data_IF_156615274512
#
_entry.id   IF_156615274512
#
_cell.length_a   1.000
_cell.length_b   1.000
_cell.length_c   1.000
_cell.angle_alpha   90.00
_cell.angle_beta   90.00
_cell.angle_gamma   90.00
#
_symmetry.space_group_name_H-M   'P 1'
#
loop_
_entity.id
_entity.type
_entity.pdbx_description
1 polymer ?
#
# COMPACT_ATOMS: atom_id res chain seq x y z
N UNK A 1 -25.68 21.47 10.27
CA UNK A 1 -25.23 21.06 11.46
C UNK A 1 -23.59 20.68 11.08
N UNK A 2 -23.51 21.02 12.65
CA UNK A 2 -21.77 20.28 12.99
C UNK A 2 -22.43 18.94 13.26
N UNK A 3 -21.53 17.31 12.99
CA UNK A 3 -21.93 16.14 13.24
C UNK A 3 -20.52 15.70 14.00
N UNK A 4 -20.98 15.29 15.23
CA UNK A 4 -19.94 14.53 16.02
C UNK A 4 -19.66 12.95 15.54
N UNK A 5 -18.14 12.85 14.80
CA UNK A 5 -17.71 11.82 14.04
C UNK A 5 -16.80 11.00 15.49
N UNK A 6 -16.83 10.11 15.78
CA UNK A 6 -16.35 9.02 16.18
C UNK A 6 -15.08 8.23 15.69
N UNK A 7 -13.99 8.52 14.68
CA UNK A 7 -12.94 7.75 14.72
C UNK A 7 -12.11 6.60 15.63
N UNK A 8 -11.99 5.75 15.18
CA UNK A 8 -11.44 4.61 15.41
C UNK A 8 -10.11 4.11 15.05
N UNK A 9 -9.17 4.39 15.52
CA UNK A 9 -7.73 4.33 14.57
C UNK A 9 -6.93 5.18 14.32
N UNK A 10 -5.73 5.64 15.56
CA UNK A 10 -5.05 6.97 14.64
C UNK A 10 -3.93 6.86 13.99
N UNK A 11 -4.40 5.79 12.65
CA UNK A 11 -2.92 5.66 11.68
C UNK A 11 -3.11 6.70 10.46
N UNK A 12 -2.71 6.38 9.70
CA UNK A 12 -2.23 7.55 8.28
C UNK A 12 -3.70 7.68 7.86
N UNK A 13 -4.42 6.90 7.59
CA UNK A 13 -6.47 7.44 7.27
C UNK A 13 -6.85 7.94 8.62
N UNK A 14 -6.74 7.46 9.40
CA UNK A 14 -7.58 8.04 10.43
C UNK A 14 -6.86 9.48 10.95
N UNK A 15 -5.94 9.96 10.76
CA UNK A 15 -5.43 11.31 10.98
C UNK A 15 -5.47 12.24 10.16
N UNK A 16 -5.74 11.62 8.64
CA UNK A 16 -5.78 12.27 7.18
C UNK A 16 -7.55 12.38 7.46
N UNK A 17 -8.28 11.36 7.90
CA UNK A 17 -9.55 11.55 7.86
C UNK A 17 -10.11 12.70 8.67
N UNK A 18 -9.38 12.46 9.85
CA UNK A 18 -9.85 13.55 10.96
C UNK A 18 -9.16 15.09 10.78
N UNK A 19 -8.49 15.35 10.04
CA UNK A 19 -8.30 16.97 9.39
C UNK A 19 -8.90 16.92 8.05
N UNK A 20 -9.50 16.27 7.50
CA UNK A 20 -10.56 16.39 6.54
C UNK A 20 -12.00 16.83 7.46
N UNK A 21 -12.47 16.17 8.12
CA UNK A 21 -13.87 16.60 9.31
C UNK A 21 -13.44 17.58 9.85
N UNK A 22 -12.46 17.81 10.57
CA UNK A 22 -12.15 19.12 11.53
C UNK A 22 -12.04 19.97 10.06
N UNK A 23 -11.73 20.26 9.28
CA UNK A 23 -11.34 21.50 8.12
C UNK A 23 -12.96 21.35 8.01
N UNK A 24 -13.89 20.99 7.75
CA UNK A 24 -15.16 20.91 7.89
C UNK A 24 -16.15 21.69 8.75
N UNK A 25 -15.18 21.16 10.10
CA UNK A 25 -16.46 22.22 11.27
C UNK A 25 -16.78 20.79 12.05
N UNK A 26 -16.77 19.76 11.80
CA UNK A 26 -17.43 19.00 12.06
C UNK A 26 -16.59 18.33 14.07
N UNK A 27 -17.61 18.03 14.76
CA UNK A 27 -16.77 17.75 16.10
C UNK A 27 -16.29 16.51 15.86
N UNK A 28 -14.63 16.17 16.35
CA UNK A 28 -13.82 14.68 15.66
C UNK A 28 -13.12 14.40 17.21
N UNK A 29 -13.38 13.17 17.47
CA UNK A 29 -13.01 12.04 18.63
C UNK A 29 -12.22 11.36 17.84
N UNK A 30 -10.97 11.32 17.88
CA UNK A 30 -10.11 10.09 17.48
C UNK A 30 -9.41 9.49 18.46
N UNK A 31 -10.03 8.01 18.32
CA UNK A 31 -9.22 7.16 19.50
C UNK A 31 -8.06 5.99 19.12
N UNK A 32 -7.12 5.94 19.15
CA UNK A 32 -5.68 5.00 19.24
C UNK A 32 -5.89 3.94 20.60
N UNK A 33 -5.81 2.98 20.26
CA UNK A 33 -4.94 1.59 21.25
C UNK A 33 -3.31 2.29 21.55
N UNK A 34 -2.54 2.85 21.14
CA UNK A 34 -1.50 2.93 21.07
C UNK A 34 -0.98 4.15 22.42
N UNK A 35 0.29 4.38 22.61
CA UNK A 35 0.40 5.39 23.12
C UNK A 35 0.69 6.48 21.86
N UNK A 36 1.05 7.87 22.67
CA UNK A 36 0.80 9.30 21.52
C UNK A 36 2.44 9.19 20.85
N UNK A 37 2.61 8.97 19.23
CA UNK A 37 3.37 8.69 18.60
C UNK A 37 5.03 9.85 18.61
N UNK A 38 4.12 11.14 19.42
CA UNK A 38 5.05 12.36 19.41
C UNK A 38 6.19 12.25 20.81
N UNK A 39 5.78 11.63 21.78
CA UNK A 39 6.07 11.37 23.18
C UNK A 39 7.42 10.70 22.88
N UNK A 40 7.94 10.17 21.79
CA UNK A 40 9.58 9.23 21.58
C UNK A 40 9.05 8.04 21.88
N UNK A 41 8.18 7.37 22.81
CA UNK A 41 8.00 6.20 23.05
C UNK A 41 7.27 4.92 21.61
N UNK A 42 8.13 4.97 20.67
CA UNK A 42 7.47 4.27 19.56
C UNK A 42 8.01 2.55 20.02
N UNK A 43 7.38 2.31 21.01
CA UNK A 43 7.36 0.77 21.68
C UNK A 43 6.40 0.39 20.36
N UNK A 44 6.97 -0.28 19.63
CA UNK A 44 6.28 -1.66 18.65
C UNK A 44 7.37 -1.50 16.65
N UNK A 45 8.41 -2.35 16.84
CA UNK A 45 8.73 -2.12 15.69
C UNK A 45 9.37 -1.58 14.91
N UNK A 46 10.66 -1.30 13.96
CA UNK A 46 10.82 -0.82 13.02
C UNK A 46 9.89 -0.51 11.85
N UNK A 47 9.59 0.58 11.61
CA UNK A 47 8.42 0.83 10.55
C UNK A 47 8.87 0.65 9.08
N UNK A 48 7.93 -0.33 8.42
CA UNK A 48 7.86 -0.83 7.07
C UNK A 48 7.94 1.09 6.07
N UNK A 49 8.90 1.42 5.29
CA UNK A 49 8.85 2.59 4.50
C UNK A 49 7.62 2.42 4.10
N UNK A 50 6.76 3.38 3.33
CA UNK A 50 6.04 3.58 2.05
C UNK A 50 6.19 4.18 1.10
N UNK A 51 5.46 4.00 -0.30
CA UNK A 51 5.50 4.09 -1.29
C UNK A 51 5.02 5.06 -1.52
N UNK A 52 5.19 6.24 -1.30
CA UNK A 52 4.30 7.91 -1.64
C UNK A 52 4.04 7.96 -3.05
N UNK A 53 2.69 8.00 -3.68
CA UNK A 53 2.20 8.42 -5.04
C UNK A 53 1.21 9.01 -5.10
N UNK A 54 1.26 9.37 -6.46
CA UNK A 54 -0.18 10.43 -6.75
C UNK A 54 -1.54 10.92 -6.16
N UNK A 55 -2.17 9.34 -5.99
CA UNK A 55 -3.05 9.62 -4.77
C UNK A 55 -2.65 9.64 -3.66
N UNK A 56 -1.92 9.44 -3.22
CA UNK A 56 -1.58 9.85 -1.60
C UNK A 56 -0.96 11.59 -1.49
N UNK A 57 -0.23 11.76 -2.83
CA UNK A 57 0.43 13.06 -2.48
C UNK A 57 -0.72 13.88 -2.92
N UNK A 58 -2.22 13.98 -3.65
CA UNK A 58 -3.06 14.55 -4.07
C UNK A 58 -3.74 14.43 -2.09
N UNK A 59 -4.33 13.55 -1.80
CA UNK A 59 -4.92 13.96 -0.35
C UNK A 59 -4.41 14.60 -0.05
N UNK A 60 -3.09 14.54 0.42
CA UNK A 60 -1.98 15.26 1.10
C UNK A 60 -2.30 16.78 0.90
N UNK A 61 -2.21 17.32 -0.40
CA UNK A 61 -2.30 18.62 -1.27
C UNK A 61 -4.11 19.05 -0.54
N UNK A 62 -4.67 18.33 -0.83
CA UNK A 62 -6.26 18.73 -0.53
C UNK A 62 -6.19 19.42 1.23
N UNK A 63 -5.08 18.88 2.40
CA UNK A 63 -4.91 19.52 3.43
C UNK A 63 -4.23 19.91 3.38
N UNK A 64 -3.66 20.75 2.29
CA UNK A 64 -2.21 21.43 2.07
C UNK A 64 -1.03 21.50 3.42
N UNK A 65 -0.73 19.81 3.03
CA UNK A 65 0.28 19.65 3.88
C UNK A 65 1.90 18.45 3.18
N UNK A 66 1.38 18.92 1.61
CA UNK A 66 2.11 18.11 0.51
C UNK A 66 3.30 18.24 0.63
N UNK A 67 3.83 19.61 0.45
CA UNK A 67 4.95 19.82 0.65
C UNK A 67 6.07 19.64 2.54
N UNK A 68 4.90 19.87 3.13
CA UNK A 68 5.68 19.54 4.23
C UNK A 68 6.31 17.78 4.52
N UNK A 69 5.30 17.04 4.19
CA UNK A 69 5.74 15.80 3.70
C UNK A 69 6.82 14.96 2.97
N UNK A 70 6.81 16.08 1.82
CA UNK A 70 7.75 15.58 0.58
C UNK A 70 9.51 16.24 0.67
N UNK A 71 9.24 16.67 1.84
CA UNK A 71 10.52 17.54 2.76
C UNK A 71 11.29 16.37 3.19
N UNK A 72 10.43 15.26 3.49
CA UNK A 72 10.95 14.12 4.13
C UNK A 72 10.74 13.02 3.44
N UNK A 73 10.31 12.98 2.08
CA UNK A 73 10.48 11.78 1.46
C UNK A 73 11.62 11.76 0.52
N UNK A 74 11.77 10.41 -0.08
CA UNK A 74 12.95 10.54 -0.93
C UNK A 74 12.67 9.67 -2.22
N UNK A 75 12.89 10.80 -3.55
CA UNK A 75 12.31 11.03 -4.40
C UNK A 75 12.77 8.88 -5.11
N UNK A 76 12.13 7.82 -5.21
CA UNK A 76 12.64 6.45 -6.31
C UNK A 76 12.00 6.65 -7.41
N UNK A 77 12.86 7.20 -8.74
CA UNK A 77 12.40 7.25 -10.28
C UNK A 77 12.52 5.65 -10.87
N UNK A 78 12.78 4.52 -10.18
CA UNK A 78 13.09 3.25 -10.86
C UNK A 78 13.29 2.28 -9.44
N UNK A 79 13.54 1.26 -10.09
CA UNK A 79 13.97 0.31 -9.72
C UNK A 79 15.13 -0.26 -9.55
N UNK A 80 15.63 -0.36 -7.96
CA UNK A 80 17.68 -1.52 -8.48
C UNK A 80 17.10 -2.68 -8.73
N UNK A 81 17.68 -3.36 -9.23
CA UNK A 81 17.68 -4.92 -9.92
C UNK A 81 18.98 -5.36 -9.20
N UNK A 82 19.17 -6.32 -8.34
CA UNK A 82 20.09 -7.05 -7.68
C UNK A 82 20.29 -8.32 -7.69
N UNK A 83 20.99 -8.99 -9.14
CA UNK A 83 20.90 -10.59 -9.30
C UNK A 83 21.56 -11.09 -8.17
N UNK A 84 21.37 -12.57 -8.72
CA UNK A 84 21.82 -13.39 -7.49
C UNK A 84 23.66 -13.54 -7.70
N UNK A 85 24.34 -12.64 -8.93
CA UNK A 85 25.62 -12.81 -8.88
C UNK A 85 26.41 -11.19 -8.67
N UNK A 86 25.50 -10.27 -7.68
CA UNK A 86 25.49 -8.97 -7.68
C UNK A 86 25.35 -7.90 -8.24
N UNK A 87 25.16 -8.11 -9.46
CA UNK A 87 25.37 -7.31 -10.55
C UNK A 87 23.80 -6.41 -10.20
N UNK A 88 24.11 -5.27 -10.45
CA UNK A 88 22.76 -4.25 -10.58
C UNK A 88 22.22 -4.07 -12.02
N UNK A 89 21.31 -3.72 -11.90
CA UNK A 89 19.97 -3.31 -13.31
C UNK A 89 19.12 -2.40 -12.98
N UNK A 90 19.39 -1.04 -13.33
CA UNK A 90 18.53 -0.08 -12.93
C UNK A 90 17.39 -0.26 -14.06
N UNK A 91 15.95 -0.14 -13.56
CA UNK A 91 14.87 -0.13 -14.74
C UNK A 91 13.95 0.92 -13.75
N UNK A 92 13.71 2.53 -14.70
CA UNK A 92 13.07 3.62 -14.32
C UNK A 92 11.45 2.87 -14.50
N UNK A 93 10.72 3.72 -14.15
CA UNK A 93 9.47 3.61 -13.65
C UNK A 93 8.90 4.04 -15.00
N UNK A 94 9.17 5.11 -15.02
CA UNK A 94 8.86 5.96 -16.80
C UNK A 94 9.93 6.32 -17.58
N UNK A 95 9.67 7.21 -18.61
CA UNK A 95 10.60 7.90 -19.66
C UNK A 95 10.45 9.17 -18.44
N UNK A 96 9.98 9.84 -18.21
CA UNK A 96 10.00 11.16 -17.78
C UNK A 96 10.26 10.74 -15.94
N UNK A 97 11.44 11.60 -15.41
CA UNK A 97 12.54 10.82 -14.51
C UNK A 97 11.48 11.87 -12.99
N UNK A 98 10.34 12.56 -13.47
CA UNK A 98 9.34 13.49 -12.77
C UNK A 98 8.61 12.62 -12.34
N UNK A 99 8.30 11.25 -13.18
CA UNK A 99 7.22 10.53 -12.35
C UNK A 99 8.07 9.16 -11.63
N UNK A 100 8.07 9.94 -10.13
CA UNK A 100 8.67 8.81 -9.04
C UNK A 100 7.42 8.80 -8.34
N UNK A 101 7.94 7.59 -7.84
CA UNK A 101 7.10 7.20 -6.13
C UNK A 101 8.69 7.45 -5.11
N UNK A 102 7.92 7.98 -3.73
CA UNK A 102 8.48 8.97 -2.65
C UNK A 102 8.73 7.46 -1.80
N UNK A 103 9.50 7.19 -1.22
CA UNK A 103 9.74 6.59 0.27
C UNK A 103 9.42 7.19 1.60
N UNK A 104 8.89 7.17 1.91
CA UNK A 104 8.94 7.88 3.31
C UNK A 104 8.36 7.21 4.67
N UNK A 105 9.36 7.32 5.45
CA UNK A 105 9.26 6.58 7.04
C UNK A 105 7.42 6.14 7.66
N UNK A 106 7.04 5.42 7.82
CA UNK A 106 5.51 5.64 8.04
C UNK A 106 5.14 6.33 9.19
N UNK A 107 6.36 6.05 10.43
CA UNK A 107 6.00 6.98 11.79
C UNK A 107 6.05 8.20 11.58
N UNK A 108 7.00 9.15 10.43
CA UNK A 108 6.91 10.81 10.25
C UNK A 108 6.09 10.94 9.83
N UNK A 109 5.15 10.26 8.47
CA UNK A 109 4.02 10.21 7.76
C UNK A 109 3.26 10.54 9.08
N UNK A 110 2.77 9.58 9.75
CA UNK A 110 1.78 9.18 10.70
C UNK A 110 1.58 10.37 11.66
N UNK A 111 2.88 10.99 12.40
CA UNK A 111 3.04 11.57 13.30
C UNK A 111 2.82 13.51 12.53
N UNK A 112 3.39 13.91 11.35
CA UNK A 112 2.58 14.66 10.19
C UNK A 112 1.08 15.04 10.41
N UNK A 113 0.41 13.72 9.84
CA UNK A 113 -1.03 13.75 9.76
C UNK A 113 -2.26 13.99 11.09
N UNK A 114 -1.30 13.72 12.04
CA UNK A 114 -2.14 13.78 13.18
C UNK A 114 -1.86 15.01 13.67
N UNK A 115 -0.46 15.84 13.65
CA UNK A 115 -0.30 17.16 13.56
C UNK A 115 -1.36 18.03 12.76
N UNK A 116 -1.32 17.67 11.76
CA UNK A 116 -2.37 18.61 10.57
C UNK A 116 -3.67 18.33 11.21
N UNK A 117 -4.33 17.50 11.79
CA UNK A 117 -5.60 16.98 12.48
C UNK A 117 -5.89 17.77 13.58
N UNK A 118 -5.07 17.81 14.04
CA UNK A 118 -4.72 18.83 15.91
C UNK A 118 -4.71 20.18 15.91
N UNK A 119 -4.58 20.58 14.16
CA UNK A 119 -4.42 22.26 13.96
C UNK A 119 -6.11 23.15 14.00
N UNK A 120 -7.10 21.72 13.90
CA UNK A 120 -8.78 22.05 14.03
C UNK A 120 -9.45 22.18 15.28
N UNK A 121 -9.61 23.38 16.13
CA UNK A 121 -10.12 23.00 17.50
C UNK A 121 -11.08 22.01 17.65
N UNK A 122 -11.53 21.75 17.04
CA UNK A 122 -12.72 20.54 17.02
C UNK A 122 -12.27 19.25 16.96
N UNK A 123 -11.46 19.16 16.45
CA UNK A 123 -10.39 17.44 16.56
C UNK A 123 -9.72 17.20 18.16
N UNK A 124 -10.26 16.18 18.57
CA UNK A 124 -9.85 15.93 19.69
C UNK A 124 -8.95 14.35 19.69
N UNK A 125 -8.14 14.15 19.88
CA UNK A 125 -7.38 12.84 19.88
C UNK A 125 -6.96 12.14 21.18
N UNK A 126 -7.42 10.73 21.48
CA UNK A 126 -7.05 10.41 22.60
C UNK A 126 -6.41 8.75 22.15
N UNK A 127 -5.30 8.69 23.33
CA UNK A 127 -4.46 7.72 23.04
C UNK A 127 -4.55 6.71 23.81
N UNK A 128 -4.07 5.41 24.02
CA UNK A 128 -4.25 4.54 25.12
C UNK A 128 -5.63 3.96 25.31
N UNK A 129 -6.27 4.35 24.10
CA UNK A 129 -7.96 3.37 24.59
C UNK A 129 -7.92 2.49 22.92
N UNK A 130 -8.21 1.36 23.40
CA UNK A 130 -8.10 0.01 22.59
C UNK A 130 -10.00 -0.07 22.22
N UNK A 131 -9.93 0.16 21.43
CA UNK A 131 -11.35 -0.11 20.66
C UNK A 131 -11.85 -1.55 21.35
N UNK A 132 -12.78 -2.40 21.31
CA UNK A 132 -13.06 -4.00 21.72
C UNK A 132 -13.96 -3.92 20.53
N UNK A 133 -15.70 -3.09 20.51
CA UNK A 133 -16.91 -3.72 20.20
C UNK A 133 -17.36 -2.24 20.00
N UNK A 134 -18.34 -1.64 18.76
CA UNK A 134 -19.13 -0.62 18.61
C UNK A 134 -20.52 -0.91 18.41
N UNK A 135 -21.43 -0.98 19.25
CA UNK A 135 -22.87 -0.60 18.96
C UNK A 135 -23.27 0.14 17.41
N UNK A 136 -23.31 -0.78 16.61
CA UNK A 136 -24.09 -0.06 15.47
C UNK A 136 -25.40 1.11 15.37
N UNK A 137 -26.74 0.81 15.98
CA UNK A 137 -27.82 1.45 15.96
C UNK A 137 -27.78 2.34 17.09
N UNK A 138 -27.15 2.46 18.33
CA UNK A 138 -27.01 3.37 19.03
C UNK A 138 -25.13 4.12 19.09
N UNK A 139 -24.33 4.83 17.98
CA UNK A 139 -23.41 4.68 17.60
C UNK A 139 -22.18 4.76 18.92
N UNK A 140 -22.16 3.71 19.20
CA UNK A 140 -21.37 3.52 20.61
C UNK A 140 -20.09 2.33 21.00
N UNK A 141 -18.65 3.41 20.67
CA UNK A 141 -17.54 2.43 20.61
C UNK A 141 -17.29 2.24 22.58
N UNK A 142 -16.71 1.24 22.44
CA UNK A 142 -16.15 0.55 24.08
C UNK A 142 -15.30 0.30 23.89
N UNK A 143 -14.19 0.48 25.18
CA UNK A 143 -12.74 0.36 25.15
C UNK A 143 -12.44 -0.67 26.72
N UNK A 144 -11.37 -1.31 26.15
CA UNK A 144 -10.63 -1.73 27.08
C UNK A 144 -10.59 -1.41 28.27
N UNK A 145 -10.39 -0.40 28.46
CA UNK A 145 -10.40 0.83 29.52
C UNK A 145 -11.55 0.78 30.59
N UNK A 146 -12.69 0.25 29.70
CA UNK A 146 -14.14 0.28 30.55
C UNK A 146 -14.86 1.72 30.14
N UNK A 147 -14.38 2.80 29.42
CA UNK A 147 -14.95 3.41 29.39
C UNK A 147 -15.74 3.40 27.87
N UNK A 148 -16.39 4.44 27.27
CA UNK A 148 -17.20 4.47 26.06
C UNK A 148 -17.19 6.20 25.46
N UNK A 149 -17.37 5.77 24.01
CA UNK A 149 -17.43 7.40 23.64
C UNK A 149 -18.66 7.05 22.22
N UNK A 150 -19.61 8.06 22.38
CA UNK A 150 -20.88 8.11 21.24
C UNK A 150 -20.73 9.18 20.47
N UNK A 151 -21.02 9.51 19.52
CA UNK A 151 -21.17 10.25 18.11
C UNK A 151 -22.11 10.05 17.31
N UNK A 152 -22.85 11.31 16.26
CA UNK A 152 -23.63 10.59 15.89
C UNK A 152 -23.21 9.84 15.01
N UNK A 153 -21.97 9.68 14.50
CA UNK A 153 -21.75 8.26 13.59
C UNK A 153 -20.23 7.56 14.03
N UNK A 154 -19.51 6.72 13.90
CA UNK A 154 -18.72 6.43 14.37
C UNK A 154 -18.12 6.01 12.86
N UNK A 155 -16.41 5.93 12.24
CA UNK A 155 -15.91 5.37 11.76
C UNK A 155 -15.10 5.00 11.74
N UNK A 156 -14.31 3.61 11.27
CA UNK A 156 -13.68 2.44 11.53
C UNK A 156 -12.37 2.86 10.31
N UNK A 157 -11.36 3.26 11.04
CA UNK A 157 -10.03 3.29 10.22
C UNK A 157 -9.07 2.58 11.17
N UNK A 158 -9.46 1.47 11.87
CA UNK A 158 -8.52 0.65 13.08
C UNK A 158 -7.74 -0.53 11.97
N UNK A 159 -7.78 -0.40 10.86
CA UNK A 159 -6.33 -1.31 9.82
C UNK A 159 -7.19 -2.90 9.77
N UNK A 160 -6.54 -3.26 9.55
CA UNK A 160 -7.06 -5.00 8.78
C UNK A 160 -7.40 -5.76 9.98
N UNK A 161 -7.46 -5.38 10.91
CA UNK A 161 -7.78 -6.76 12.82
C UNK A 161 -8.90 -5.41 12.96
N UNK A 162 -9.63 -4.79 12.28
CA UNK A 162 -10.47 -3.66 13.11
C UNK A 162 -11.65 -4.18 13.74
N UNK A 163 -12.17 -3.63 15.12
CA UNK A 163 -12.97 -4.03 15.84
C UNK A 163 -14.22 -3.38 15.78
N UNK A 164 -14.49 -2.35 14.33
CA UNK A 164 -15.48 -1.93 14.13
C UNK A 164 -16.26 -2.60 12.97
N UNK A 165 -15.27 -3.43 12.46
CA UNK A 165 -15.50 -4.59 10.96
C UNK A 165 -16.12 -5.63 11.97
N UNK A 166 -15.73 -5.77 12.53
CA UNK A 166 -16.03 -7.28 13.73
C UNK A 166 -17.32 -6.99 14.13
N UNK A 167 -17.61 -5.82 15.13
CA UNK A 167 -19.05 -5.32 15.18
C UNK A 167 -19.78 -5.44 13.96
N UNK A 168 -19.59 -5.00 12.89
CA UNK A 168 -20.71 -5.27 11.58
C UNK A 168 -20.87 -6.22 11.71
N UNK A 169 -19.64 -7.27 11.43
CA UNK A 169 -19.82 -8.99 10.93
C UNK A 169 -20.93 -9.55 12.41
N UNK A 170 -20.94 -9.28 13.40
CA UNK A 170 -21.50 -9.35 14.60
C UNK A 170 -23.09 -9.40 14.22
N UNK A 171 -22.93 -8.25 14.23
CA UNK A 171 -24.59 -7.56 14.29
C UNK A 171 -25.51 -7.29 13.01
N UNK A 172 -24.43 -7.63 11.70
CA UNK A 172 -25.46 -7.40 10.50
C UNK A 172 -25.47 -8.75 9.31
N UNK A 173 -26.55 -9.45 9.57
CA UNK A 173 -26.69 -10.82 8.35
C UNK A 173 -26.11 -10.82 7.63
N UNK A 174 -26.44 -9.49 6.82
CA UNK A 174 -26.10 -9.34 5.79
C UNK A 174 -24.51 -9.24 4.88
N UNK A 175 -24.26 -9.40 6.39
CA UNK A 175 -22.37 -8.69 5.76
C UNK A 175 -21.89 -9.92 5.45
N UNK A 176 -20.86 -9.32 4.36
CA UNK A 176 -19.71 -10.35 3.57
C UNK A 176 -18.78 -10.19 3.71
N UNK A 177 -17.92 -10.93 4.31
CA UNK A 177 -16.53 -11.23 4.78
C UNK A 177 -15.50 -12.08 4.14
N UNK A 178 -14.67 -11.63 3.59
CA UNK A 178 -13.43 -13.08 2.86
C UNK A 178 -11.85 -12.22 3.69
N UNK A 179 -11.59 -13.17 4.14
CA UNK A 179 -10.11 -13.06 4.64
C UNK A 179 -9.21 -13.94 3.81
N UNK A 180 -8.01 -13.77 3.18
CA UNK A 180 -7.20 -14.40 2.74
C UNK A 180 -5.36 -14.00 3.11
N UNK A 181 -5.23 -15.07 3.30
CA UNK A 181 -3.25 -15.22 3.31
C UNK A 181 -2.68 -15.38 2.39
N UNK A 182 -1.60 -14.82 2.17
CA UNK A 182 -0.37 -15.38 1.10
C UNK A 182 0.28 -16.80 2.67
N UNK A 183 0.81 -17.56 1.50
CA UNK A 183 1.89 -18.63 2.19
C UNK A 183 3.03 -17.93 3.01
N UNK A 184 3.36 -16.78 2.51
CA UNK A 184 4.38 -15.73 2.59
C UNK A 184 4.11 -14.68 3.79
N UNK A 185 5.23 -14.78 4.59
CA UNK A 185 5.49 -13.72 5.62
C UNK A 185 6.36 -12.63 5.02
N UNK A 186 6.16 -12.07 5.92
CA UNK A 186 7.27 -10.61 5.73
C UNK A 186 8.18 -10.19 7.02
N UNK A 187 9.52 -10.06 7.13
CA UNK A 187 10.49 -9.66 8.09
C UNK A 187 11.44 -8.59 7.77
N UNK A 188 11.28 -7.38 8.86
CA UNK A 188 11.91 -6.45 8.27
C UNK A 188 13.15 -6.54 8.69
N UNK A 189 14.43 -6.10 8.40
CA UNK A 189 15.91 -5.80 8.21
C UNK A 189 16.20 -4.33 7.83
N UNK A 190 17.70 -3.88 8.21
CA UNK A 190 18.17 -2.71 8.34
C UNK A 190 19.26 -3.04 7.51
N UNK A 191 19.64 -2.11 6.43
CA UNK A 191 20.87 -1.88 6.12
C UNK A 191 21.50 -0.02 7.16
N UNK A 192 22.47 0.00 7.74
CA UNK A 192 22.60 1.07 8.56
C UNK A 192 23.21 2.10 7.43
N UNK A 193 23.21 3.07 7.75
CA UNK A 193 23.77 4.41 7.17
C UNK A 193 25.59 4.06 7.11
N UNK A 194 26.46 4.70 6.32
CA UNK A 194 27.55 4.55 6.39
C UNK A 194 28.11 5.62 7.42
N UNK A 195 29.41 5.51 7.97
CA UNK A 195 30.59 6.38 9.37
C UNK A 195 30.11 7.46 8.86
N UNK A 196 29.87 7.96 7.62
CA UNK A 196 29.87 9.57 7.76
C UNK A 196 28.45 10.06 7.92
N UNK A 197 27.53 9.08 7.85
CA UNK A 197 25.72 9.31 7.71
C UNK A 197 25.26 9.21 6.34
N UNK A 198 26.35 9.16 5.36
CA UNK A 198 25.74 8.72 4.17
C UNK A 198 25.02 6.87 3.41
N UNK A 199 24.43 7.17 2.62
CA UNK A 199 23.77 5.64 1.96
C UNK A 199 24.79 4.66 1.66
N UNK A 200 24.22 3.68 2.10
CA UNK A 200 25.49 2.35 1.04
C UNK A 200 25.46 1.57 0.03
N UNK A 201 24.19 2.21 -0.32
CA UNK A 201 23.59 2.19 -1.66
C UNK A 201 22.85 3.24 -2.02
N UNK A 202 22.52 3.39 -3.47
CA UNK A 202 21.57 4.08 -4.80
C UNK A 202 20.21 4.45 -3.67
N UNK A 203 20.50 6.17 -3.01
CA UNK A 203 19.70 6.63 -2.01
C UNK A 203 17.90 6.67 -2.94
N UNK A 204 18.16 7.13 -4.72
CA UNK A 204 17.30 6.97 -5.60
C UNK A 204 16.31 6.28 -6.33
N UNK A 205 16.11 5.02 -5.63
CA UNK A 205 16.13 3.00 -5.72
C UNK A 205 15.34 3.04 -5.19
N UNK A 206 14.26 1.99 -5.38
CA UNK A 206 13.95 0.47 -4.78
C UNK A 206 14.64 -0.41 -5.28
N UNK A 207 15.39 -0.87 -4.28
CA UNK A 207 16.43 -1.82 -4.33
C UNK A 207 15.18 -3.28 -4.08
N UNK A 208 15.75 -4.55 -5.42
CA UNK A 208 14.61 -5.42 -5.35
C UNK A 208 15.98 -6.72 -5.35
N UNK A 209 15.62 -7.42 -4.75
CA UNK A 209 16.59 -8.90 -4.66
C UNK A 209 15.55 -9.82 -5.10
N UNK A 210 14.88 -10.39 -6.65
CA UNK A 210 14.19 -10.82 -6.43
C UNK A 210 15.02 -12.41 -6.74
N UNK A 211 14.24 -13.85 -5.96
CA UNK A 211 14.82 -14.95 -5.59
C UNK A 211 13.74 -16.04 -6.36
N UNK A 212 12.71 -15.70 -6.95
CA UNK A 212 11.67 -16.99 -7.75
C UNK A 212 10.48 -16.58 -6.22
N UNK A 213 10.83 -17.82 -5.71
CA UNK A 213 9.58 -18.06 -4.41
C UNK A 213 9.55 -16.93 -3.16
N UNK A 214 10.85 -16.25 -3.21
CA UNK A 214 11.04 -15.13 -2.11
C UNK A 214 11.47 -13.95 -2.87
N UNK A 215 11.64 -12.88 -2.05
CA UNK A 215 12.23 -11.79 -2.75
C UNK A 215 12.69 -10.85 -1.50
N UNK A 216 14.03 -9.47 -1.58
CA UNK A 216 13.57 -8.77 -0.66
C UNK A 216 14.21 -7.95 -1.24
N UNK A 217 13.17 -6.69 -0.48
CA UNK A 217 13.45 -5.24 -1.32
C UNK A 217 13.60 -3.99 -0.04
N UNK A 218 14.38 -3.18 -0.41
CA UNK A 218 14.92 -1.87 0.62
C UNK A 218 14.56 -0.73 -0.31
N UNK A 219 14.25 0.14 1.11
CA UNK A 219 13.47 1.32 0.96
C UNK A 219 14.47 2.74 1.60
N UNK A 220 14.85 3.18 1.00
CA UNK A 220 16.23 4.92 1.73
C UNK A 220 15.30 5.69 2.71
N UNK A 221 16.01 5.73 3.77
CA UNK A 221 15.53 6.41 4.83
C UNK A 221 16.11 8.14 4.87
N UNK A 222 15.82 9.03 5.50
CA UNK A 222 16.37 9.93 5.38
C UNK A 222 17.80 10.40 6.22
N UNK A 223 17.76 9.53 7.45
CA UNK A 223 18.93 9.18 8.45
C UNK A 223 20.00 8.52 7.46
N UNK A 224 19.81 7.99 6.32
CA UNK A 224 21.03 7.62 5.38
C UNK A 224 21.15 5.91 5.26
N UNK A 225 20.06 5.40 6.09
CA UNK A 225 19.92 3.78 5.99
C UNK A 225 18.85 3.52 5.40
N UNK A 226 18.46 1.89 5.23
CA UNK A 226 17.51 1.13 4.46
C UNK A 226 16.96 0.51 5.08
N UNK A 227 15.17 0.86 4.88
CA UNK A 227 14.50 -0.46 5.98
C UNK A 227 14.36 -1.69 4.56
N UNK A 228 14.81 -2.80 4.94
CA UNK A 228 14.71 -3.59 4.09
C UNK A 228 13.47 -4.83 4.94
N UNK A 229 12.59 -5.66 3.59
CA UNK A 229 11.80 -6.25 4.02
C UNK A 229 12.09 -7.31 2.96
N UNK A 230 12.15 -8.57 3.25
CA UNK A 230 11.98 -9.89 3.27
C UNK A 230 10.99 -10.34 3.18
N UNK A 231 10.53 -11.18 1.94
CA UNK A 231 8.99 -11.70 2.04
C UNK A 231 9.15 -13.50 1.47
N UNK A 232 9.35 -14.11 2.48
CA UNK A 232 9.66 -15.30 2.09
C UNK A 232 8.40 -16.05 2.72
N UNK A 233 8.06 -17.49 2.26
CA UNK A 233 7.09 -18.68 2.91
C UNK A 233 7.37 -18.75 4.19
N UNK A 234 6.12 -19.59 4.93
CA UNK A 234 6.66 -19.79 6.32
C UNK A 234 6.85 -20.98 6.49
N UNK A 235 6.32 -22.06 5.82
CA UNK A 235 6.90 -22.92 5.74
C UNK A 235 7.30 -23.73 4.03
N UNK A 236 8.34 -24.73 4.67
CA UNK A 236 8.82 -25.59 3.73
C UNK A 236 10.20 -25.74 3.58
N UNK A 237 10.83 -26.11 2.61
CA UNK A 237 11.99 -26.79 3.07
C UNK A 237 13.34 -25.71 3.17
N UNK A 238 12.75 -24.78 2.38
CA UNK A 238 13.76 -22.89 2.18
C UNK A 238 12.78 -21.93 2.88
N UNK A 239 12.58 -21.72 4.36
CA UNK A 239 11.29 -21.25 5.08
C UNK A 239 11.87 -20.71 5.89
N UNK A 240 10.96 -19.42 6.88
CA UNK A 240 10.92 -19.24 8.40
C UNK A 240 11.03 -20.36 9.23
N UNK A 241 10.56 -21.51 9.10
CA UNK A 241 10.61 -22.49 9.43
C UNK A 241 11.25 -23.65 9.81
N UNK A 242 12.01 -23.38 8.50
CA UNK A 242 13.66 -24.58 8.43
C UNK A 242 14.84 -23.59 8.58
N UNK A 243 14.26 -22.42 9.16
CA UNK A 243 15.60 -21.38 9.28
C UNK A 243 15.70 -20.84 10.40
N UNK A 244 16.29 -21.78 11.33
CA UNK A 244 16.32 -21.53 12.43
C UNK A 244 17.41 -21.29 13.16
N UNK A 245 18.89 -21.27 13.19
CA UNK A 245 19.51 -21.50 13.86
C UNK A 245 20.58 -19.97 13.02
N UNK A 246 21.28 -19.55 13.80
CA UNK A 246 22.52 -18.65 13.28
C UNK A 246 23.26 -18.93 11.84
N UNK A 247 23.58 -20.24 11.72
CA UNK A 247 24.31 -20.33 11.00
C UNK A 247 23.32 -20.66 9.42
N UNK A 248 22.31 -21.48 9.69
CA UNK A 248 21.23 -21.45 8.51
C UNK A 248 20.52 -20.21 7.90
N UNK A 249 20.80 -18.75 9.10
CA UNK A 249 20.58 -17.73 8.80
C UNK A 249 21.17 -17.21 7.72
N UNK A 250 22.75 -16.79 8.73
CA UNK A 250 24.03 -16.61 7.33
C UNK A 250 24.29 -17.27 6.44
N UNK A 251 23.69 -18.51 6.22
CA UNK A 251 23.91 -19.59 4.35
C UNK A 251 23.11 -19.35 4.02
N UNK A 252 21.81 -19.09 4.38
CA UNK A 252 21.14 -18.40 3.33
C UNK A 252 21.12 -16.53 2.96
N UNK A 253 21.59 -16.11 3.79
CA UNK A 253 21.66 -15.09 3.64
C UNK A 253 23.44 -14.67 2.55
N UNK A 254 24.28 -15.54 2.98
CA UNK A 254 25.29 -15.36 2.05
C UNK A 254 24.97 -15.94 0.56
N UNK A 255 24.09 -17.25 0.27
CA UNK A 255 23.95 -17.58 -0.61
C UNK A 255 22.89 -16.71 -2.02
N UNK A 256 21.78 -16.43 -0.95
CA UNK A 256 21.10 -15.67 -1.84
C UNK A 256 20.84 -14.34 -1.82
N UNK A 257 21.66 -13.46 -0.55
CA UNK A 257 21.85 -11.93 -0.85
C UNK A 257 23.34 -11.22 -0.79
N UNK A 258 24.07 -12.34 -1.22
CA UNK A 258 25.54 -11.83 -0.99
C UNK A 258 26.19 -10.57 -1.31
N UNK A 259 25.60 -10.06 -1.59
CA UNK A 259 25.66 -8.26 -1.94
C UNK A 259 25.36 -7.59 -0.52
N UNK A 260 24.31 -7.72 -0.24
CA UNK A 260 23.55 -7.52 1.08
C UNK A 260 24.28 -7.91 2.10
N UNK A 261 24.80 -8.91 2.45
CA UNK A 261 25.11 -9.64 3.76
C UNK A 261 26.80 -8.49 4.13
N UNK A 262 27.59 -8.21 3.58
CA UNK A 262 28.31 -7.09 3.96
C UNK A 262 27.74 -5.60 4.74
N UNK A 263 26.45 -5.29 4.10
CA UNK A 263 26.20 -4.16 4.49
C UNK A 263 24.85 -4.23 5.66
N UNK A 264 24.57 -5.45 6.11
CA UNK A 264 24.32 -5.99 7.21
C UNK A 264 24.67 -6.11 8.49
N UNK A 265 25.16 -5.55 9.10
CA UNK A 265 26.11 -6.02 10.57
C UNK A 265 25.05 -6.44 11.77
N UNK A 266 24.07 -6.19 11.61
CA UNK A 266 22.86 -6.19 12.72
C UNK A 266 21.93 -7.71 11.88
N UNK A 267 22.20 -8.37 10.86
CA UNK A 267 21.62 -9.05 10.03
C UNK A 267 20.85 -10.66 11.20
N UNK A 268 21.72 -10.39 11.69
CA UNK A 268 21.10 -12.18 13.00
C UNK A 268 20.36 -11.61 13.77
N UNK A 269 20.70 -10.42 14.96
CA UNK A 269 19.62 -9.16 15.75
C UNK A 269 18.62 -9.16 15.05
N UNK A 270 18.19 -8.49 13.71
CA UNK A 270 17.08 -8.13 12.98
C UNK A 270 16.15 -9.30 12.96
N UNK A 271 16.70 -10.91 12.49
CA UNK A 271 16.08 -11.46 12.14
C UNK A 271 15.47 -12.33 13.19
N UNK A 272 16.39 -12.24 14.52
CA UNK A 272 15.73 -13.03 15.73
C UNK A 272 15.12 -12.39 16.02
N UNK A 273 14.99 -11.14 16.27
CA UNK A 273 14.12 -10.25 17.35
C UNK A 273 12.89 -8.94 17.08
N UNK A 274 12.51 -9.02 15.16
CA UNK A 274 11.79 -8.64 14.45
C UNK A 274 10.72 -9.84 14.16
N UNK A 275 9.37 -9.43 14.56
CA UNK A 275 8.54 -10.19 14.07
C UNK A 275 8.31 -10.57 12.75
N UNK A 276 7.81 -11.69 12.65
CA UNK A 276 7.20 -12.51 11.16
C UNK A 276 6.14 -11.81 11.09
N UNK A 277 5.59 -10.70 10.10
CA UNK A 277 4.48 -10.57 9.99
C UNK A 277 3.50 -11.31 9.06
N UNK A 278 2.29 -11.43 8.67
CA UNK A 278 1.52 -12.19 8.20
C UNK A 278 1.08 -11.18 6.75
N UNK A 279 1.14 -11.58 5.30
CA UNK A 279 0.28 -11.09 4.16
C UNK A 279 -1.16 -11.34 4.18
N UNK A 280 -2.02 -10.13 4.50
CA UNK A 280 -3.64 -10.86 4.52
C UNK A 280 -4.14 -9.39 3.29
N UNK A 281 -4.88 -10.00 3.20
CA UNK A 281 -5.74 -9.60 2.19
C UNK A 281 -7.46 -9.64 2.81
N UNK A 282 -8.26 -8.58 2.95
CA UNK A 282 -9.14 -7.98 3.40
C UNK A 282 -10.89 -7.73 2.64
N UNK A 283 -11.82 -8.73 2.15
CA UNK A 283 -12.76 -8.20 1.41
C UNK A 283 -14.35 -7.71 2.53
N UNK A 284 -14.56 -7.03 2.33
CA UNK A 284 -15.84 -7.06 2.97
C UNK A 284 -17.06 -6.39 2.35
N UNK A 285 -18.49 -6.38 2.64
CA UNK A 285 -19.58 -5.47 1.82
C UNK A 285 -20.74 -5.86 2.99
N UNK A 286 -21.44 -4.98 2.96
CA UNK A 286 -21.30 -3.22 2.60
C UNK A 286 -20.09 -2.53 4.11
N UNK A 287 -19.61 -1.56 2.93
CA UNK A 287 -18.82 -1.11 4.18
C UNK A 287 -19.27 0.39 5.46
N UNK A 288 -20.72 0.31 5.18
CA UNK A 288 -21.33 0.75 6.17
C UNK A 288 -22.56 0.59 6.64
N UNK A 289 -23.46 1.12 8.03
CA UNK A 289 -24.57 0.78 7.99
C UNK A 289 -25.28 2.05 8.46
N UNK A 290 -26.20 2.19 7.66
CA UNK A 290 -27.22 3.37 7.77
C UNK A 290 -26.63 4.49 8.18
N UNK A 291 -26.69 5.48 8.54
CA UNK A 291 -26.17 6.99 8.75
C UNK A 291 -24.99 6.69 10.14
N UNK A 292 -24.53 5.36 10.50
CA UNK A 292 -24.61 5.61 12.10
C UNK A 292 -22.59 5.18 11.58
N UNK A 293 -22.65 3.91 10.75
CA UNK A 293 -21.21 3.31 10.98
C UNK A 293 -20.67 3.34 10.03
N UNK A 294 -19.34 3.60 9.71
CA UNK A 294 -18.33 3.49 8.07
C UNK A 294 -17.12 2.66 8.61
N UNK A 295 -16.80 2.17 7.42
CA UNK A 295 -15.08 1.41 7.28
C UNK A 295 -14.44 2.04 6.03
N UNK A 296 -13.26 2.61 6.52
CA UNK A 296 -12.17 3.09 5.50
C UNK A 296 -10.86 2.44 5.46
N UNK A 297 -9.96 2.30 4.51
CA UNK A 297 -9.34 1.92 4.25
C UNK A 297 -8.88 0.27 4.47
N UNK A 298 -8.02 -0.03 5.71
CA UNK A 298 -7.63 -1.50 5.76
C UNK A 298 -8.89 -1.88 6.65
N UNK A 299 -9.22 -1.31 7.76
CA UNK A 299 -10.34 -1.58 8.28
C UNK A 299 -11.96 -2.33 7.15
N UNK A 300 -11.70 -2.07 6.01
CA UNK A 300 -12.79 -2.24 4.92
C UNK A 300 -12.35 -3.46 4.00
N UNK A 301 -10.91 -3.00 3.37
CA UNK A 301 -9.83 -3.36 2.33
C UNK A 301 -8.73 -3.48 2.55
N UNK A 302 -8.07 -3.93 3.67
CA UNK A 302 -6.72 -4.51 3.46
C UNK A 302 -5.94 -5.48 1.89
N UNK A 303 -5.16 -4.66 1.51
CA UNK A 303 -4.45 -5.57 0.78
C UNK A 303 -2.41 -5.66 0.77
N UNK A 304 -2.10 -7.52 0.33
CA UNK A 304 -0.79 -6.92 0.33
C UNK A 304 0.20 -6.14 -0.36
N UNK A 305 1.34 -5.83 -0.04
CA UNK A 305 1.92 -4.54 -0.03
C UNK A 305 2.56 -4.42 -1.95
N UNK A 306 2.96 -5.51 -2.34
CA UNK A 306 3.49 -5.60 -3.54
C UNK A 306 3.39 -4.54 -4.30
N UNK A 307 2.07 -3.77 -4.80
CA UNK A 307 1.94 -2.42 -5.65
C UNK A 307 2.35 -1.07 -5.20
N UNK A 308 2.35 -1.47 -3.64
CA UNK A 308 2.57 -0.38 -2.57
C UNK A 308 1.53 0.96 -2.89
N UNK A 309 0.31 0.18 -3.06
CA UNK A 309 -0.89 1.12 -2.67
C UNK A 309 -1.87 1.53 -1.68
N UNK A 310 -1.67 0.53 -0.69
CA UNK A 310 -2.69 0.45 0.53
C UNK A 310 -2.86 1.59 1.08
N UNK A 311 -1.29 1.90 1.39
CA UNK A 311 -1.40 3.71 1.82
C UNK A 311 -2.09 4.66 1.14
N UNK A 312 -1.81 4.98 -0.14
CA UNK A 312 -2.51 5.46 -1.16
C UNK A 312 -3.89 5.59 -1.32
N UNK A 313 -4.49 4.09 -1.69
CA UNK A 313 -5.65 4.21 -1.45
C UNK A 313 -6.73 4.04 -0.32
N UNK A 314 -5.92 4.18 0.61
CA UNK A 314 -6.96 4.44 2.06
C UNK A 314 -6.53 6.00 2.14
N UNK A 315 -5.87 6.70 1.83
CA UNK A 315 -5.74 8.41 1.74
C UNK A 315 -7.06 8.59 0.18
N UNK A 316 -6.97 8.25 -0.49
CA UNK A 316 -7.97 8.36 -1.65
C UNK A 316 -9.45 7.94 -0.97
N UNK A 317 -9.52 6.94 -0.06
CA UNK A 317 -10.88 6.37 0.71
C UNK A 317 -10.84 8.05 1.40
N UNK A 318 -10.38 8.65 1.93
CA UNK A 318 -10.63 9.64 2.93
C UNK A 318 -10.99 10.98 1.95
N UNK A 319 -10.60 11.50 0.81
CA UNK A 319 -10.66 12.27 0.47
C UNK A 319 -12.01 11.95 -0.37
N UNK A 320 -12.50 10.33 -0.82
CA UNK A 320 -13.30 10.37 -1.72
C UNK A 320 -15.42 10.63 -0.78
N UNK A 321 -14.54 9.73 0.53
CA UNK A 321 -15.74 10.37 1.63
C UNK A 321 -16.15 11.49 2.15
N UNK A 322 -15.07 12.12 2.29
CA UNK A 322 -14.69 13.58 1.97
C UNK A 322 -15.69 14.48 1.53
N UNK A 323 -15.63 14.19 0.40
CA UNK A 323 -16.36 14.75 -0.93
C UNK A 323 -17.82 13.88 -0.61
N UNK A 324 -18.31 12.91 -0.44
CA UNK A 324 -19.42 12.53 -0.35
C UNK A 324 -20.35 13.39 0.58
N UNK A 325 -19.61 13.39 2.16
CA UNK A 325 -19.91 14.03 3.19
C UNK A 325 -20.27 15.54 2.45
N UNK A 326 -19.25 16.14 1.58
CA UNK A 326 -19.69 17.53 1.26
C UNK A 326 -21.24 17.35 0.22
N UNK A 327 -21.04 16.73 -0.53
CA UNK A 327 -22.43 16.77 -1.17
C UNK A 327 -23.51 16.21 -0.61
N UNK A 328 -23.70 15.41 0.57
CA UNK A 328 -24.74 15.08 1.50
C UNK A 328 -24.91 15.33 2.87
N UNK A 329 -24.63 16.69 3.22
CA UNK A 329 -24.31 17.45 4.32
C UNK A 329 -25.34 16.92 5.67
N UNK A 330 -26.60 16.93 4.82
CA UNK A 330 -27.47 16.54 6.12
C UNK A 330 -28.25 14.72 5.31
N UNK A 331 -27.25 13.51 5.06
CA UNK A 331 -27.72 12.55 4.43
C UNK A 331 -26.44 11.93 4.50
N UNK A 332 -26.02 11.14 6.02
CA UNK A 332 -24.31 10.59 5.71
C UNK A 332 -24.98 8.82 5.74
N UNK A 333 -26.41 8.60 5.54
CA UNK A 333 -26.52 7.03 4.82
C UNK A 333 -26.52 7.26 3.81
N UNK A 334 -26.91 8.42 2.56
CA UNK A 334 -26.65 8.53 1.06
C UNK A 334 -24.95 9.11 0.82
N UNK A 335 -24.38 9.74 1.76
CA UNK A 335 -22.78 9.74 1.40
C UNK A 335 -22.23 8.86 2.07
N UNK A 336 -22.21 7.96 3.11
CA UNK A 336 -21.59 6.43 3.16
C UNK A 336 -21.99 5.18 1.50
N UNK A 337 -23.57 5.54 1.52
CA UNK A 337 -23.64 4.29 0.42
C UNK A 337 -22.88 5.29 -1.13
N UNK A 338 -22.80 5.79 -1.37
CA UNK A 338 -22.15 7.04 -2.15
C UNK A 338 -20.81 6.58 -2.26
N UNK A 339 -19.92 6.82 -1.10
CA UNK A 339 -18.71 6.18 -0.91
C UNK A 339 -18.16 5.13 -1.27
N UNK A 340 -19.21 3.84 -0.57
CA UNK A 340 -19.17 2.57 -1.00
C UNK A 340 -19.13 2.60 -2.54
N UNK A 341 -20.10 2.84 -2.91
CA UNK A 341 -20.06 2.49 -4.32
C UNK A 341 -18.74 3.24 -5.40
N UNK A 342 -18.50 3.91 -4.93
CA UNK A 342 -17.40 5.12 -5.72
C UNK A 342 -15.89 3.77 -5.56
N UNK A 343 -15.63 3.32 -4.44
CA UNK A 343 -14.58 2.94 -3.86
C UNK A 343 -14.69 1.61 -4.09
N UNK A 344 -15.65 0.68 -4.02
CA UNK A 344 -15.63 -0.84 -3.53
C UNK A 344 -15.16 -1.70 -4.40
N UNK A 345 -15.50 -1.32 -5.78
CA UNK A 345 -14.81 -2.31 -6.87
C UNK A 345 -13.82 -1.65 -7.25
N UNK A 346 -12.81 -0.49 -7.24
CA UNK A 346 -11.68 0.03 -6.77
C UNK A 346 -10.63 -0.52 -6.34
N UNK A 347 -10.97 -0.74 -4.79
CA UNK A 347 -10.49 -1.61 -3.80
C UNK A 347 -10.02 -3.15 -4.22
N UNK A 348 -11.22 -3.72 -4.74
CA UNK A 348 -11.52 -5.42 -5.04
C UNK A 348 -10.53 -5.72 -6.40
N UNK A 349 -10.39 -4.76 -7.10
CA UNK A 349 -9.52 -4.37 -8.35
C UNK A 349 -8.18 -3.59 -7.82
N UNK A 350 -7.50 -3.59 -6.93
CA UNK A 350 -6.28 -3.40 -6.23
C UNK A 350 -5.91 -4.60 -5.25
N UNK A 351 -6.71 -5.05 -4.76
CA UNK A 351 -6.10 -6.04 -3.85
C UNK A 351 -6.08 -7.36 -4.77
N UNK A 352 -6.73 -7.66 -6.35
CA UNK A 352 -6.23 -8.33 -7.12
C UNK A 352 -4.83 -7.97 -7.98
N UNK A 353 -4.57 -6.94 -8.35
CA UNK A 353 -3.83 -6.31 -8.97
C UNK A 353 -2.21 -6.79 -8.03
N UNK A 354 -2.61 -6.41 -6.18
CA UNK A 354 -1.06 -6.67 -5.43
C UNK A 354 -1.28 -8.04 -5.58
N UNK A 355 -1.70 -9.00 -5.70
CA UNK A 355 -1.22 -10.74 -5.48
C UNK A 355 -1.05 -10.49 -6.71
N UNK A 356 -1.69 -10.39 -8.05
CA UNK A 356 -0.97 -10.10 -9.07
C UNK A 356 0.87 -9.98 -9.27
N UNK A 357 1.22 -8.70 -8.65
CA UNK A 357 2.05 -8.14 -9.07
C UNK A 357 3.22 -8.51 -7.97
N UNK A 358 2.67 -9.48 -6.94
CA UNK A 358 3.70 -10.42 -6.42
C UNK A 358 4.04 -11.50 -7.30
N UNK A 359 2.90 -11.97 -8.06
CA UNK A 359 3.93 -13.42 -8.43
C UNK A 359 4.61 -13.00 -9.47
N UNK A 360 4.22 -11.31 -10.36
CA UNK A 360 4.77 -10.88 -11.29
C UNK A 360 6.36 -10.68 -10.62
N UNK A 361 6.51 -9.90 -9.80
CA UNK A 361 7.81 -9.68 -9.04
C UNK A 361 8.66 -10.65 -8.26
N UNK A 362 7.93 -11.70 -8.24
CA UNK A 362 8.75 -13.09 -7.43
C UNK A 362 9.01 -13.91 -8.73
N UNK A 363 8.16 -14.06 -9.72
CA UNK A 363 8.48 -15.69 -10.75
C UNK A 363 9.17 -14.64 -12.39
N UNK A 364 8.57 -13.83 -12.64
CA UNK A 364 8.60 -12.76 -13.71
C UNK A 364 9.70 -12.02 -14.20
N UNK A 365 10.42 -11.30 -13.24
CA UNK A 365 11.35 -10.33 -13.07
C UNK A 365 12.64 -10.61 -13.87
N UNK A 366 12.89 -12.13 -13.70
CA UNK A 366 14.42 -12.77 -14.40
C UNK A 366 13.60 -13.29 -15.73
N UNK A 367 12.31 -13.28 -15.90
CA UNK A 367 12.12 -14.25 -17.38
C UNK A 367 12.39 -13.37 -18.78
N UNK A 368 13.07 -13.34 -19.98
CA UNK A 368 13.81 -13.17 -20.65
C UNK A 368 11.97 -12.99 -21.63
N UNK A 369 11.04 -13.37 -21.87
CA UNK A 369 9.72 -12.81 -22.21
C UNK A 369 8.65 -11.22 -21.75
N UNK A 370 9.31 -11.56 -20.30
CA UNK A 370 8.93 -10.61 -19.49
C UNK A 370 9.47 -9.43 -19.82
N UNK A 371 10.36 -9.18 -19.73
CA UNK A 371 11.77 -8.07 -19.97
C UNK A 371 11.58 -7.63 -21.35
N UNK A 372 11.40 -8.44 -22.54
CA UNK A 372 10.82 -8.38 -23.77
C UNK A 372 9.34 -7.40 -24.08
N UNK A 373 8.33 -8.06 -22.82
CA UNK A 373 6.70 -7.27 -22.92
C UNK A 373 7.35 -6.16 -22.41
N UNK A 374 8.44 -5.74 -21.15
CA UNK A 374 8.23 -4.52 -20.68
C UNK A 374 8.72 -3.41 -21.54
N UNK A 375 10.11 -3.73 -22.45
CA UNK A 375 10.60 -3.10 -23.63
C UNK A 375 9.36 -2.67 -24.50
N UNK A 376 8.17 -3.57 -25.30
CA UNK A 376 7.48 -3.15 -25.59
C UNK A 376 6.62 -2.38 -25.55
N UNK A 377 6.39 -2.46 -23.86
CA UNK A 377 5.38 -1.53 -23.13
C UNK A 377 6.21 0.21 -23.37
N UNK A 378 7.03 0.29 -22.79
CA UNK A 378 7.91 1.57 -22.91
C UNK A 378 8.12 1.83 -24.53
N UNK A 379 8.29 1.24 -25.46
CA UNK A 379 8.18 1.62 -26.92
C UNK A 379 6.75 1.40 -27.29
N UNK A 380 5.13 1.32 -26.95
CA UNK A 380 4.83 1.66 -27.07
C UNK A 380 4.07 2.64 -26.66
N UNK A 381 4.20 3.43 -25.40
CA UNK A 381 4.30 4.61 -24.11
C UNK A 381 4.92 5.52 -25.14
N UNK A 382 5.90 5.64 -25.81
CA UNK A 382 6.49 6.59 -26.37
C UNK A 382 6.06 6.83 -28.08
N UNK A 383 5.35 5.56 -28.75
CA UNK A 383 5.18 5.91 -30.16
C UNK A 383 3.41 6.22 -29.73
N UNK A 384 2.93 6.03 -28.77
CA UNK A 384 1.67 6.28 -28.86
C UNK A 384 1.10 7.10 -27.75
N UNK A 385 1.40 8.01 -27.87
CA UNK A 385 1.24 8.66 -26.39
C UNK A 385 0.04 9.43 -25.99
N UNK A 386 -0.62 9.42 -24.74
CA UNK A 386 -2.19 9.41 -24.65
C UNK A 386 -2.85 7.91 -24.66
N UNK A 387 -2.83 7.52 -25.62
CA UNK A 387 -3.05 6.10 -26.30
C UNK A 387 -3.06 4.56 -25.58
N UNK A 388 -1.69 4.82 -25.64
CA UNK A 388 -1.44 3.32 -24.20
C UNK A 388 -0.41 3.68 -23.49
N UNK A 389 -0.96 3.37 -22.29
CA UNK A 389 -0.58 3.19 -20.70
C UNK A 389 -0.16 2.30 -20.45
N UNK A 390 1.12 1.44 -19.44
CA UNK A 390 1.37 0.71 -18.77
C UNK A 390 0.72 0.83 -17.45
N UNK A 391 -0.24 -0.45 -17.30
CA UNK A 391 -1.10 -0.50 -15.93
C UNK A 391 -0.15 -0.25 -14.82
N UNK A 392 1.24 -0.18 -14.40
CA UNK A 392 1.75 0.17 -13.58
C UNK A 392 2.00 1.83 -13.39
N UNK A 393 1.95 2.71 -15.16
CA UNK A 393 1.67 3.71 -14.66
C UNK A 393 0.49 4.49 -14.81
N UNK A 394 -0.19 3.60 -15.18
CA UNK A 394 -1.89 4.11 -14.47
C UNK A 394 -2.20 3.96 -13.07
N UNK A 395 -1.74 2.83 -12.23
CA UNK A 395 -2.02 2.63 -11.17
C UNK A 395 -1.27 3.82 -10.37
N UNK A 396 -0.13 4.10 -10.37
CA UNK A 396 0.53 4.66 -9.33
C UNK A 396 1.25 6.28 -9.69
N UNK A 397 0.74 6.52 -11.51
CA UNK A 397 1.46 7.74 -11.49
C UNK A 397 -0.01 8.57 -11.83
N UNK A 398 -1.36 7.96 -11.95
CA UNK A 398 -2.14 8.56 -12.15
C UNK A 398 -3.63 8.82 -11.12
N UNK A 399 -4.61 9.19 -11.14
CA UNK A 399 -5.85 9.33 -10.46
C UNK A 399 -7.15 7.96 -11.06
N UNK A 400 -6.68 7.34 -12.47
CA UNK A 400 -7.39 6.91 -12.82
C UNK A 400 -8.31 5.65 -11.86
N UNK A 401 -9.46 5.40 -11.85
CA UNK A 401 -9.96 4.12 -10.94
C UNK A 401 -9.03 3.18 -11.26
N UNK A 402 -8.62 2.20 -9.91
CA UNK A 402 -8.27 1.19 -10.13
C UNK A 402 -9.33 -0.02 -11.34
N UNK A 403 -10.03 -0.20 -10.53
CA UNK A 403 -11.34 -0.96 -11.79
C UNK A 403 -11.30 -0.41 -13.25
N UNK A 404 -11.10 0.75 -13.56
CA UNK A 404 -10.39 1.45 -14.69
C UNK A 404 -9.47 1.25 -15.35
N UNK A 405 -8.40 1.53 -14.85
CA UNK A 405 -7.11 0.97 -14.57
C UNK A 405 -6.63 -0.36 -15.99
N UNK A 406 -7.13 -1.86 -14.58
CA UNK A 406 -7.06 -2.75 -14.73
C UNK A 406 -7.93 -3.26 -16.31
N UNK A 407 -9.37 -2.68 -16.24
CA UNK A 407 -9.52 -3.02 -17.67
C UNK A 407 -9.58 -2.29 -19.20
N UNK A 408 -8.99 -0.94 -18.85
CA UNK A 408 -8.24 -0.37 -19.81
C UNK A 408 -6.60 -1.54 -20.11
N UNK A 409 -5.78 -1.89 -19.37
CA UNK A 409 -4.73 -2.62 -19.65
C UNK A 409 -4.95 -3.94 -19.76
N UNK A 410 -6.10 -4.96 -20.04
CA UNK A 410 -6.52 -5.61 -20.25
C UNK A 410 -7.09 -5.81 -21.28
N UNK A 411 -7.86 -4.50 -22.19
CA UNK A 411 -8.00 -4.02 -23.71
C UNK A 411 -7.12 -3.97 -24.19
N UNK A 412 -6.37 -2.65 -23.99
CA UNK A 412 -5.13 -2.84 -24.42
C UNK A 412 -4.25 -3.88 -24.83
N UNK A 413 -3.73 -5.19 -23.67
CA UNK A 413 -3.30 -6.47 -24.49
C UNK A 413 -4.27 -7.26 -25.14
N UNK A 414 -5.19 -7.11 -25.24
CA UNK A 414 -6.04 -7.98 -26.32
C UNK A 414 -5.89 -7.19 -27.70
N UNK A 415 -5.65 -5.97 -27.99
CA UNK A 415 -5.37 -5.19 -29.11
C UNK A 415 -3.87 -5.76 -29.56
N UNK A 416 -3.15 -5.31 -28.42
CA UNK A 416 -1.30 -5.98 -29.07
C UNK A 416 -1.59 -7.28 -29.69
N UNK A 417 -1.85 -7.91 -28.68
CA UNK A 417 -2.02 -9.84 -29.00
C UNK A 417 -2.62 -9.55 -30.33
N UNK A 418 -4.05 -9.45 -30.69
CA UNK A 418 -4.50 -9.52 -31.97
C UNK A 418 -4.20 -8.71 -32.59
N UNK A 419 -3.44 -7.26 -33.05
CA UNK A 419 -2.54 -7.02 -34.14
C UNK A 419 -1.58 -8.16 -34.09
N UNK A 420 -0.33 -8.73 -33.09
CA UNK A 420 0.52 -9.44 -33.15
C UNK A 420 -0.20 -10.82 -34.27
N UNK A 421 -0.96 -11.39 -34.27
CA UNK A 421 -1.64 -12.86 -34.24
C UNK A 421 -1.83 -12.23 -35.61
N UNK A 422 -2.73 -11.08 -36.20
CA UNK A 422 -3.11 -11.27 -37.32
C UNK A 422 -1.94 -10.36 -38.46
N UNK A 423 -1.10 -9.62 -37.62
CA UNK A 423 0.58 -9.47 -38.35
C UNK A 423 0.80 -11.21 -38.68
N UNK A 424 1.48 -11.88 -38.08
CA UNK A 424 1.82 -13.21 -38.05
C UNK A 424 0.98 -14.07 -38.93
N UNK A 425 -0.19 -13.95 -39.08
CA UNK A 425 -1.09 -14.25 -40.13
C UNK A 425 -0.77 -14.46 -41.41
N UNK A 426 -0.78 -13.18 -41.24
CA UNK A 426 -0.25 -12.44 -42.77
C UNK A 426 1.02 -12.40 -43.37
N UNK A 427 1.90 -12.52 -42.73
CA UNK A 427 3.43 -13.29 -43.32
C UNK A 427 3.22 -14.20 -43.67
N UNK A 428 2.67 -15.04 -42.78
CA UNK A 428 2.53 -16.37 -43.29
C UNK A 428 1.43 -16.69 -45.02
N UNK A 429 0.48 -16.08 -44.70
CA UNK A 429 0.18 -15.86 -46.24
C UNK A 429 0.93 -15.60 -47.19
N UNK A 430 1.51 -14.43 -47.28
CA UNK A 430 2.30 -13.87 -48.13
C UNK A 430 3.33 -15.19 -48.39
N UNK A 431 4.26 -15.59 -47.45
CA UNK A 431 5.00 -16.59 -47.43
C UNK A 431 4.37 -17.83 -48.47
N UNK A 432 3.45 -18.30 -48.01
CA UNK A 432 2.55 -19.44 -48.85
C UNK A 432 2.23 -19.00 -50.49
N UNK A 433 2.20 -17.73 -50.67
CA UNK A 433 1.64 -17.29 -51.97
C UNK A 433 3.20 -17.29 -52.76
N UNK A 434 4.24 -16.41 -51.74
CA UNK A 434 5.37 -16.57 -52.67
C UNK A 434 5.71 -18.31 -52.86
N UNK A 435 5.53 -18.94 -52.05
CA UNK A 435 6.23 -20.10 -52.29
C UNK A 435 5.38 -21.06 -53.95
N UNK A 436 4.29 -21.17 -53.36
CA UNK A 436 3.11 -21.06 -54.57
C UNK A 436 3.30 -20.58 -56.08
N UNK A 437 3.74 -19.62 -55.82
CA UNK A 437 4.27 -18.84 -57.57
C UNK A 437 5.98 -19.47 -58.21
N UNK A 438 6.66 -20.21 -57.65
CA UNK A 438 7.44 -21.22 -57.88
C UNK A 438 7.39 -22.15 -58.33
#
# INVERSE_FOLDING_TARGET
MATKFVLIGSGLAGGLLAACLGRRGHDVELYERRADPREGNLVGGRSINLALSTRGIHALEQLGIADEVLRHAIPMPGRMIHDKSGALHFSPYDRDPRKHINSIGRAALNTTVIEAALRYPNVRVFFNHRCTSVDLDVPTAHFETGSSARGDAIIGVDGAFSAVRLSMQKQRPDFRYDESYLAHGYKELTIPPAADGSWRMEKNALHIWPRKSFMMIALPNPDGSFTCTLFWEFKGPRSFESTTTDDDILRFFHEEFPDAVPLMPALLEDFRENPTGSLVTIRCAPWFHRDKVALVGDAAHAVVPFYGQGMNAAFEDCVVLDECLGAFPENHERAFAEYFSRRKENADALADLAVENFIEMRDKTASKVFRAKKKLDHFLEGALPGIYLPLYAMVTFTRIPYAAAARRARWQDRVIYGTLVALIALIILLAMQFISRR
#
